data_IF_646573548142
#
_entry.id   IF_646573548142
#
_cell.length_a   1.000
_cell.length_b   1.000
_cell.length_c   1.000
_cell.angle_alpha   90.00
_cell.angle_beta   90.00
_cell.angle_gamma   90.00
#
_symmetry.space_group_name_H-M   'P 1'
#
loop_
_entity.id
_entity.type
_entity.pdbx_description
1 polymer ?
#
# COMPACT_ATOMS: atom_id res chain seq x y z
N UNK A 1 1.21 -7.42 -14.11
CA UNK A 1 2.12 -7.90 -12.89
C UNK A 1 2.95 -8.96 -14.15
N UNK A 2 3.34 -9.54 -12.71
CA UNK A 2 4.15 -10.35 -13.56
C UNK A 2 3.46 -11.87 -13.98
N UNK A 3 3.91 -12.65 -15.04
CA UNK A 3 3.38 -13.83 -15.90
C UNK A 3 3.31 -14.58 -14.33
N UNK A 4 1.93 -15.05 -14.45
CA UNK A 4 1.31 -15.85 -13.13
C UNK A 4 0.58 -15.61 -11.89
N UNK A 5 0.45 -14.30 -11.67
CA UNK A 5 0.47 -13.69 -10.73
C UNK A 5 -1.07 -13.58 -10.63
N UNK A 6 -1.62 -13.98 -9.34
CA UNK A 6 -3.34 -14.24 -9.99
C UNK A 6 -4.34 -13.13 -9.98
N UNK A 7 -3.48 -12.06 -9.02
CA UNK A 7 -4.56 -10.81 -8.87
C UNK A 7 -3.75 -9.11 -9.26
N UNK A 8 -2.26 -9.58 -10.34
CA UNK A 8 -1.16 -9.01 -10.31
C UNK A 8 -1.40 -7.66 -8.52
N UNK A 9 -1.05 -8.25 -7.46
CA UNK A 9 -1.07 -7.35 -6.62
C UNK A 9 -2.57 -6.61 -6.24
N UNK A 10 -3.51 -7.05 -6.83
CA UNK A 10 -5.06 -6.50 -6.62
C UNK A 10 -5.21 -5.31 -8.16
N UNK A 11 -4.30 -5.38 -9.18
CA UNK A 11 -4.47 -4.55 -10.10
C UNK A 11 -5.50 -5.08 -11.06
N UNK A 12 -5.94 -6.35 -10.83
CA UNK A 12 -6.92 -6.85 -11.34
C UNK A 12 -8.56 -6.68 -10.99
N UNK A 13 -8.75 -6.00 -9.47
CA UNK A 13 -9.78 -5.75 -8.90
C UNK A 13 -10.67 -4.35 -9.30
N UNK A 14 -11.59 -4.22 -9.58
CA UNK A 14 -11.95 -2.38 -10.44
C UNK A 14 -13.05 -2.04 -9.73
N UNK A 15 -12.89 -0.94 -8.55
CA UNK A 15 -13.76 -0.35 -7.60
C UNK A 15 -14.97 0.04 -8.19
N UNK A 16 -16.29 -0.72 -7.85
CA UNK A 16 -17.88 0.46 -8.77
C UNK A 16 -17.92 -0.23 -9.92
N UNK A 17 -16.50 0.12 -10.90
CA UNK A 17 -17.32 0.00 -12.45
C UNK A 17 -16.45 -0.99 -13.09
N UNK A 18 -16.17 -1.50 -13.89
CA UNK A 18 -15.34 -1.98 -15.08
C UNK A 18 -13.88 -0.77 -15.64
N UNK A 19 -14.69 0.06 -16.00
CA UNK A 19 -13.40 1.59 -15.71
C UNK A 19 -13.03 1.97 -14.94
N UNK A 20 -13.57 1.55 -13.47
CA UNK A 20 -13.03 2.07 -12.15
C UNK A 20 -11.61 1.89 -12.11
N UNK A 21 -11.30 2.53 -10.97
CA UNK A 21 -9.85 2.58 -10.21
C UNK A 21 -9.62 1.08 -10.13
N UNK A 22 -8.32 0.60 -10.79
CA UNK A 22 -7.66 -0.72 -9.71
C UNK A 22 -7.89 -0.56 -8.45
N UNK A 23 -7.90 -1.73 -7.41
CA UNK A 23 -7.71 -1.55 -6.03
C UNK A 23 -6.29 -1.18 -6.11
N UNK A 24 -5.84 -1.88 -6.60
CA UNK A 24 -3.95 -1.32 -6.29
C UNK A 24 -3.95 -0.06 -6.35
N UNK A 25 -4.59 0.94 -7.81
CA UNK A 25 -4.22 2.35 -8.04
C UNK A 25 -5.27 2.86 -6.95
N UNK A 26 -6.13 2.51 -6.37
CA UNK A 26 -6.49 3.03 -5.33
C UNK A 26 -6.22 3.17 -4.14
N UNK A 27 -5.22 2.26 -3.41
CA UNK A 27 -3.96 2.49 -2.57
C UNK A 27 -2.78 3.30 -2.91
N UNK A 28 -2.60 3.23 -4.06
CA UNK A 28 -1.11 3.95 -4.31
C UNK A 28 -1.51 5.91 -4.27
N UNK A 29 -2.74 5.74 -4.94
CA UNK A 29 -2.93 6.97 -5.31
C UNK A 29 -4.07 7.58 -4.68
N UNK A 30 -5.53 7.25 -4.41
CA UNK A 30 -6.50 7.73 -4.45
C UNK A 30 -6.90 7.66 -2.45
N UNK A 31 -6.48 7.02 -1.64
CA UNK A 31 -6.05 6.64 -0.14
C UNK A 31 -5.04 7.48 0.18
N UNK A 32 -3.83 7.38 -0.39
CA UNK A 32 -3.13 8.71 -0.22
C UNK A 32 -3.32 10.29 -0.30
N UNK A 33 -3.80 10.25 -1.37
CA UNK A 33 -4.68 11.62 -1.34
C UNK A 33 -5.89 12.12 -0.98
N UNK A 34 -6.30 11.06 -0.62
CA UNK A 34 -7.55 11.01 0.78
C UNK A 34 -7.35 11.40 2.36
N UNK A 35 -5.93 10.94 2.71
CA UNK A 35 -5.51 10.99 4.09
C UNK A 35 -4.99 12.37 3.86
N UNK A 36 -3.93 13.21 2.96
CA UNK A 36 -3.49 14.18 2.81
C UNK A 36 -4.84 15.41 2.86
N UNK A 37 -5.65 15.29 2.32
CA UNK A 37 -7.14 16.04 1.80
C UNK A 37 -8.09 16.22 3.04
N UNK A 38 -7.81 14.89 4.07
CA UNK A 38 -8.52 14.86 5.27
C UNK A 38 -7.35 15.73 6.41
N UNK A 39 -6.51 15.60 6.68
CA UNK A 39 -5.78 16.14 7.47
C UNK A 39 -6.18 17.87 7.28
N UNK A 40 -6.05 18.35 6.03
CA UNK A 40 -5.76 19.58 5.10
C UNK A 40 -5.03 20.34 5.58
N UNK A 41 -3.25 19.66 6.01
CA UNK A 41 -2.54 20.87 6.92
C UNK A 41 -1.53 20.38 5.81
N UNK A 42 -0.54 21.83 5.50
CA UNK A 42 0.37 22.34 4.50
C UNK A 42 1.39 21.52 5.01
N UNK A 43 1.53 20.72 5.38
CA UNK A 43 2.82 19.92 6.03
C UNK A 43 2.43 18.82 6.44
N UNK A 44 1.64 18.09 5.73
CA UNK A 44 1.35 16.57 5.69
C UNK A 44 2.22 15.37 6.25
N UNK A 45 3.26 15.20 5.73
CA UNK A 45 5.03 14.39 6.46
C UNK A 45 4.84 14.76 8.09
N UNK A 46 5.27 16.12 8.03
CA UNK A 46 5.50 16.46 9.52
C UNK A 46 3.88 16.11 10.58
N UNK A 47 3.04 16.46 10.22
CA UNK A 47 1.03 15.91 10.69
C UNK A 47 1.08 13.77 11.09
N UNK A 48 1.97 13.31 9.81
CA UNK A 48 1.25 12.14 9.99
C UNK A 48 2.15 11.37 11.16
N UNK A 49 3.57 12.21 10.99
CA UNK A 49 5.14 11.21 12.18
C UNK A 49 4.49 11.89 13.10
N UNK A 50 3.92 13.10 13.52
CA UNK A 50 3.40 13.77 15.12
C UNK A 50 2.42 12.74 15.57
N UNK A 51 1.36 12.57 14.60
CA UNK A 51 0.14 11.26 14.90
C UNK A 51 0.76 9.81 15.02
N UNK A 52 1.66 9.64 14.42
CA UNK A 52 2.39 7.88 14.58
C UNK A 52 3.44 8.19 14.88
N UNK A 53 3.75 8.41 16.27
CA UNK A 53 5.57 8.22 16.18
C UNK A 53 5.90 7.33 16.38
N UNK A 54 7.55 7.70 16.16
CA UNK A 54 8.69 5.89 16.19
C UNK A 54 8.50 5.12 16.88
N UNK A 55 8.18 3.96 17.21
CA UNK A 55 8.24 2.98 18.23
C UNK A 55 9.42 1.70 17.67
N UNK A 56 9.84 1.49 18.61
CA UNK A 56 10.53 0.52 18.71
C UNK A 56 10.67 -0.61 17.70
N UNK A 57 9.21 -1.41 17.18
CA UNK A 57 9.36 -2.19 16.46
C UNK A 57 9.56 -1.93 14.70
N UNK A 58 9.54 -0.59 14.72
CA UNK A 58 10.16 -0.57 13.22
C UNK A 58 11.37 -0.61 12.80
N UNK A 59 12.18 -1.08 13.68
CA UNK A 59 13.82 -1.11 13.59
C UNK A 59 13.49 -2.35 12.55
N UNK A 60 14.76 -2.53 11.80
CA UNK A 60 15.26 -3.55 11.13
C UNK A 60 16.20 -4.06 11.92
N UNK A 61 16.82 -5.19 12.16
CA UNK A 61 17.97 -5.84 13.04
C UNK A 61 18.85 -6.40 12.01
N UNK A 62 20.06 -7.07 12.40
CA UNK A 62 20.99 -7.26 11.21
C UNK A 62 21.36 -6.60 10.50
N UNK A 63 22.27 -7.64 9.10
CA UNK A 63 23.00 -6.44 8.07
C UNK A 63 21.40 -6.18 7.03
N UNK A 64 22.11 -4.76 6.55
CA UNK A 64 21.44 -3.77 6.39
C UNK A 64 20.57 -4.39 4.81
N UNK A 65 21.44 -5.67 4.16
CA UNK A 65 20.99 -6.14 3.27
C UNK A 65 19.72 -7.04 3.09
N UNK A 66 19.30 -6.92 4.66
CA UNK A 66 18.24 -7.95 5.11
C UNK A 66 17.26 -7.00 5.61
N UNK A 67 17.25 -5.70 5.55
CA UNK A 67 16.24 -5.09 5.91
C UNK A 67 15.26 -5.00 4.99
N UNK A 68 15.05 -4.95 4.15
CA UNK A 68 13.75 -4.99 2.90
C UNK A 68 12.92 -6.03 2.92
N UNK A 69 13.52 -6.89 3.52
CA UNK A 69 12.93 -8.85 3.68
C UNK A 69 12.03 -8.50 4.55
N UNK A 70 12.68 -8.10 5.95
CA UNK A 70 12.19 -7.76 7.17
C UNK A 70 10.93 -6.70 7.02
N UNK A 71 11.04 -5.47 6.04
CA UNK A 71 9.76 -4.57 6.04
C UNK A 71 8.76 -5.69 5.43
N UNK A 72 9.15 -5.71 3.97
CA UNK A 72 8.17 -6.86 3.09
C UNK A 72 7.28 -7.61 4.17
N UNK A 73 7.97 -8.73 4.85
CA UNK A 73 7.14 -9.64 6.15
C UNK A 73 6.72 -8.84 6.60
N UNK A 74 6.63 -7.66 7.19
CA UNK A 74 6.28 -6.86 7.93
C UNK A 74 4.41 -6.42 7.35
N UNK A 75 4.49 -5.98 6.24
CA UNK A 75 3.77 -5.43 5.24
C UNK A 75 3.12 -6.05 4.75
N UNK A 76 3.35 -7.34 4.39
CA UNK A 76 2.42 -8.49 3.39
C UNK A 76 1.29 -8.57 4.49
N UNK A 77 1.10 -8.77 6.21
CA UNK A 77 -0.07 -9.21 6.91
C UNK A 77 -1.20 -7.58 6.66
N UNK A 78 -0.54 -6.72 6.04
CA UNK A 78 -1.87 -5.56 5.77
C UNK A 78 -2.68 -5.92 4.14
N UNK A 79 -1.77 -6.96 4.16
CA UNK A 79 -2.59 -7.18 2.14
C UNK A 79 -3.89 -8.14 2.50
N UNK A 80 -4.08 -8.77 3.74
CA UNK A 80 -5.07 -9.54 4.61
C UNK A 80 -6.59 -8.14 4.16
N UNK A 81 -6.03 -7.12 5.02
CA UNK A 81 -7.17 -5.89 5.62
C UNK A 81 -6.91 -4.99 4.47
N UNK A 82 -6.51 -5.35 3.08
CA UNK A 82 -6.92 -4.52 1.91
C UNK A 82 -7.86 -5.19 1.20
N UNK A 83 -8.05 -6.59 1.37
CA UNK A 83 -9.19 -7.25 1.23
C UNK A 83 -10.59 -7.34 1.43
N UNK A 84 -10.55 -6.89 3.49
CA UNK A 84 -11.07 -7.13 4.03
C UNK A 84 -13.05 -6.55 3.96
N UNK A 85 -13.85 -7.14 4.06
CA UNK A 85 -15.25 -6.99 3.36
C UNK A 85 -15.23 -6.40 2.12
N UNK A 86 -14.60 -6.49 1.32
CA UNK A 86 -14.80 -6.50 -0.43
C UNK A 86 -15.61 -7.07 -0.94
N UNK A 87 -16.87 -6.80 -1.43
CA UNK A 87 -17.71 -7.46 -1.93
C UNK A 87 -17.90 -7.60 -3.89
N UNK A 88 -17.25 -9.19 -4.35
CA UNK A 88 -17.21 -8.59 -6.07
C UNK A 88 -18.16 -8.89 -6.48
N UNK A 89 -18.60 -8.14 -7.48
CA UNK A 89 -19.76 -7.98 -8.02
C UNK A 89 -20.16 -8.70 -9.39
N UNK A 90 -19.25 -8.27 -10.61
CA UNK A 90 -19.16 -9.05 -11.53
C UNK A 90 -17.91 -9.79 -12.23
N UNK A 91 -17.43 -10.59 -12.86
CA UNK A 91 -16.23 -10.88 -13.07
C UNK A 91 -16.53 -11.48 -14.81
N UNK A 92 -15.15 -10.69 -15.37
CA UNK A 92 -14.44 -10.92 -16.98
C UNK A 92 -13.31 -11.61 -17.68
N UNK A 93 -13.45 -11.76 -18.44
CA UNK A 93 -12.11 -12.61 -19.20
C UNK A 93 -11.43 -11.47 -19.73
N UNK A 94 -9.87 -11.02 -19.85
CA UNK A 94 -9.14 -10.20 -20.22
C UNK A 94 -8.82 -11.09 -21.35
N UNK A 95 -8.90 -10.36 -22.60
CA UNK A 95 -8.48 -11.38 -23.37
C UNK A 95 -6.72 -11.42 -22.95
N UNK A 96 -6.04 -12.58 -23.76
CA UNK A 96 -4.18 -12.35 -23.82
C UNK A 96 -3.93 -10.93 -24.64
N UNK A 97 -2.71 -10.22 -24.24
CA UNK A 97 -2.14 -9.23 -25.04
C UNK A 97 -0.11 -9.91 -25.16
N UNK A 98 0.44 -8.40 -25.57
CA UNK A 98 1.59 -8.87 -25.34
C UNK A 98 2.10 -8.94 -24.11
N UNK A 99 2.05 -8.64 -23.10
CA UNK A 99 2.21 -8.44 -21.26
C UNK A 99 1.73 -9.08 -20.64
N UNK A 100 0.38 -10.08 -21.33
CA UNK A 100 0.01 -10.33 -20.37
C UNK A 100 -0.94 -11.68 -21.06
N UNK A 101 -1.12 -13.12 -20.32
CA UNK A 101 -1.83 -14.02 -20.72
C UNK A 101 -3.22 -13.75 -20.13
N UNK A 102 -4.03 -14.93 -20.66
CA UNK A 102 -5.35 -14.22 -20.62
C UNK A 102 -5.67 -14.77 -19.36
N UNK A 103 -7.24 -13.79 -18.40
CA UNK A 103 -7.00 -13.75 -17.02
C UNK A 103 -8.49 -12.98 -16.53
N UNK A 104 -8.52 -13.06 -15.56
CA UNK A 104 -9.88 -13.16 -15.08
C UNK A 104 -9.61 -11.45 -14.59
N UNK A 105 -10.73 -10.25 -14.88
CA UNK A 105 -10.92 -9.59 -13.55
C UNK A 105 -11.87 -9.23 -13.21
N UNK A 106 -12.15 -8.41 -12.48
CA UNK A 106 -13.20 -8.25 -10.82
C UNK A 106 -14.19 -6.82 -10.85
N UNK A 107 -14.84 -6.77 -11.21
CA UNK A 107 -16.14 -5.39 -10.32
C UNK A 107 -16.02 -5.83 -8.76
N UNK A 108 -15.69 -4.31 -8.21
CA UNK A 108 -15.64 -4.64 -6.67
C UNK A 108 -16.40 -3.60 -6.16
N UNK A 109 -17.18 -3.74 -5.12
CA UNK A 109 -17.65 -2.48 -4.10
C UNK A 109 -16.49 -2.51 -2.62
N UNK A 110 -16.32 -1.68 -2.27
CA UNK A 110 -15.56 -1.41 -0.51
C UNK A 110 -16.73 -0.97 0.25
N UNK A 111 -16.63 -1.67 1.38
CA UNK A 111 -17.82 -1.68 2.30
C UNK A 111 -17.04 -0.08 2.73
N UNK A 112 -18.47 0.45 3.15
CA UNK A 112 -18.93 1.53 3.54
C UNK A 112 -17.64 2.13 4.97
N UNK A 113 -17.08 1.47 5.48
CA UNK A 113 -15.54 1.59 6.59
C UNK A 113 -14.51 1.48 5.86
N UNK A 114 -14.43 1.42 4.27
CA UNK A 114 -13.27 0.72 3.59
C UNK A 114 -12.26 2.05 3.70
N UNK A 115 -12.93 3.38 3.04
CA UNK A 115 -11.37 4.53 3.38
C UNK A 115 -11.42 4.75 4.09
N UNK A 116 -11.80 5.07 5.62
CA UNK A 116 -11.13 5.54 6.45
C UNK A 116 -10.03 4.26 7.05
N UNK A 117 -10.22 3.29 7.38
CA UNK A 117 -9.45 2.34 7.76
C UNK A 117 -8.35 2.47 6.88
N UNK A 118 -8.47 2.61 5.55
CA UNK A 118 -7.24 2.62 4.30
C UNK A 118 -6.77 4.02 4.44
N UNK A 119 -7.04 4.84 5.00
CA UNK A 119 -6.44 6.27 5.70
C UNK A 119 -5.40 6.14 6.46
N UNK A 120 -5.98 5.38 7.58
CA UNK A 120 -5.53 5.26 8.76
C UNK A 120 -4.29 4.30 8.52
N UNK A 121 -4.27 3.67 8.18
CA UNK A 121 -3.20 2.32 7.24
C UNK A 121 -2.23 3.10 6.46
N UNK A 122 -2.23 4.19 5.70
CA UNK A 122 -1.51 4.64 4.61
C UNK A 122 -0.51 6.22 5.61
N UNK A 123 -1.52 6.15 6.61
CA UNK A 123 -0.94 7.71 7.25
C UNK A 123 0.34 6.83 8.38
N UNK A 124 -0.01 5.50 8.60
CA UNK A 124 0.80 4.70 9.71
C UNK A 124 2.34 4.30 8.93
N UNK A 125 2.10 3.68 7.59
CA UNK A 125 3.44 2.94 6.92
C UNK A 125 4.00 3.93 5.70
N UNK A 126 3.08 5.75 6.12
CA UNK A 126 4.11 6.66 5.58
C UNK A 126 4.76 7.45 6.62
N UNK A 127 4.50 7.33 7.59
CA UNK A 127 5.48 7.47 8.68
C UNK A 127 6.10 6.42 8.80
N UNK A 128 6.34 4.92 9.29
CA UNK A 128 6.97 4.01 8.52
C UNK A 128 8.13 4.02 7.74
N UNK A 129 7.73 4.42 6.52
CA UNK A 129 8.55 4.16 5.53
C UNK A 129 9.23 5.52 5.38
N UNK A 130 9.12 6.85 5.72
CA UNK A 130 10.15 7.88 6.15
C UNK A 130 10.87 7.67 7.34
N UNK A 131 10.52 6.95 8.53
CA UNK A 131 11.53 6.49 9.42
C UNK A 131 12.71 5.46 8.87
N UNK A 132 12.44 4.55 8.25
CA UNK A 132 12.59 3.37 7.54
C UNK A 132 13.68 3.94 6.70
N UNK A 133 13.45 4.85 5.70
CA UNK A 133 14.43 5.66 5.14
C UNK A 133 15.32 6.27 5.26
N UNK A 134 15.30 7.47 6.73
CA UNK A 134 16.08 7.48 7.44
C UNK A 134 17.09 7.12 8.09
N UNK A 135 16.70 5.92 8.75
CA UNK A 135 17.72 4.57 9.10
C UNK A 135 18.43 4.24 8.10
N UNK A 136 18.04 3.93 7.04
CA UNK A 136 18.41 3.20 5.75
C UNK A 136 19.47 4.36 4.91
N UNK A 137 19.26 4.88 4.92
CA UNK A 137 20.25 6.40 4.73
C UNK A 137 21.49 6.60 6.09
N UNK A 138 21.34 6.67 7.02
CA UNK A 138 22.59 6.64 8.10
C UNK A 138 23.14 5.28 8.11
N UNK A 139 22.78 4.57 7.59
CA UNK A 139 23.46 3.08 8.26
C UNK A 139 24.71 2.63 6.20
N UNK A 140 24.13 3.65 5.27
CA UNK A 140 24.54 3.55 4.48
C UNK A 140 25.59 4.89 4.51
N UNK A 141 25.56 6.09 4.99
CA UNK A 141 26.51 7.13 5.27
C UNK A 141 26.46 7.27 6.72
N UNK A 142 27.21 7.02 7.62
CA UNK A 142 27.83 6.93 8.97
C UNK A 142 27.97 7.92 8.78
N UNK A 143 27.54 9.20 9.60
CA UNK A 143 28.33 10.06 10.21
C UNK A 143 29.70 9.79 10.46
N UNK A 144 30.52 10.91 9.82
CA UNK A 144 32.12 10.39 10.22
C UNK A 144 32.50 11.05 11.54
N UNK A 145 33.30 10.13 12.48
CA UNK A 145 33.29 10.80 13.94
C UNK A 145 33.98 11.43 14.10
#
# INVERSE_FOLDING_TARGET
GAKGQLDAGANYFHVKTRSGIALHGYWDTTTVKGARDHLGVEDFPAAIMKAFPVKPEWDATGPIGTWPTQWATGTLGLSKDCFEGIIPRDRFVVPKDEKHEEHFEWIVTLPAPYPVKARDTVELELSKAGYRLAALLKAIWPEEK
#
